data_IF_025749549435
#
_entry.id   IF_025749549435
#
_cell.length_a   1.000
_cell.length_b   1.000
_cell.length_c   1.000
_cell.angle_alpha   90.00
_cell.angle_beta   90.00
_cell.angle_gamma   90.00
#
_symmetry.space_group_name_H-M   'P 1'
#
loop_
_entity.id
_entity.type
_entity.pdbx_description
1 polymer ?
#
# COMPACT_ATOMS: atom_id res chain seq x y z
N UNK A 1 -25.68 3.28 -0.01
CA UNK A 1 -24.46 2.61 0.96
C UNK A 1 -25.75 2.29 2.07
N UNK A 2 -24.76 0.96 2.78
CA UNK A 2 -25.69 0.53 4.25
C UNK A 2 -24.44 0.78 4.97
N UNK A 3 -24.50 1.53 6.23
CA UNK A 3 -23.75 1.35 7.57
C UNK A 3 -24.49 0.24 8.47
N UNK A 4 -23.33 -0.40 8.81
CA UNK A 4 -23.93 -1.03 10.39
C UNK A 4 -23.25 -0.74 11.39
N UNK A 5 -23.82 -0.74 12.22
CA UNK A 5 -23.26 -0.31 13.73
C UNK A 5 -23.74 -0.87 15.12
N UNK A 6 -22.52 -1.12 15.92
CA UNK A 6 -23.14 -2.26 16.77
C UNK A 6 -22.67 -1.61 18.36
N UNK A 7 -23.51 -1.61 18.99
CA UNK A 7 -23.29 -1.48 21.16
C UNK A 7 -22.85 -2.28 21.69
N UNK A 8 -22.21 -2.08 22.35
CA UNK A 8 -22.13 -2.52 23.97
C UNK A 8 -22.53 -2.13 25.08
N UNK A 9 -23.66 -1.21 24.77
CA UNK A 9 -24.69 -0.80 26.09
C UNK A 9 -26.18 -1.64 25.99
N UNK A 10 -26.04 -2.92 25.55
CA UNK A 10 -27.43 -3.38 25.59
C UNK A 10 -28.24 -3.24 23.83
N UNK A 11 -27.89 -2.37 23.06
CA UNK A 11 -28.60 -1.83 22.01
C UNK A 11 -28.58 -2.73 21.09
N UNK A 12 -27.62 -3.36 20.90
CA UNK A 12 -27.56 -4.91 19.58
C UNK A 12 -26.85 -3.86 18.25
N UNK A 13 -27.18 -4.63 17.38
CA UNK A 13 -26.66 -4.03 16.11
C UNK A 13 -27.98 -3.10 15.26
N UNK A 14 -27.47 -2.06 14.39
CA UNK A 14 -28.30 -1.42 13.77
C UNK A 14 -27.34 -0.63 12.73
N UNK A 15 -28.72 -0.73 11.85
CA UNK A 15 -28.16 -0.29 9.72
C UNK A 15 -28.80 0.70 9.77
N UNK A 16 -28.05 1.53 8.78
CA UNK A 16 -29.15 2.78 7.90
C UNK A 16 -28.33 2.28 6.58
N UNK A 17 -29.30 2.88 5.47
CA UNK A 17 -29.20 2.96 4.29
C UNK A 17 -29.16 3.96 3.64
N UNK A 18 -28.97 5.18 4.54
CA UNK A 18 -29.17 6.20 3.83
C UNK A 18 -28.28 7.29 4.73
N UNK A 19 -26.62 6.87 5.15
CA UNK A 19 -25.84 7.65 6.15
C UNK A 19 -24.92 8.60 5.63
N UNK A 20 -25.69 9.09 4.82
CA UNK A 20 -25.38 10.42 4.37
C UNK A 20 -25.73 11.53 5.03
N UNK A 21 -25.00 12.34 5.99
CA UNK A 21 -24.55 13.48 6.71
C UNK A 21 -26.17 13.56 8.12
N UNK A 22 -26.47 14.76 8.92
CA UNK A 22 -27.10 14.21 10.21
C UNK A 22 -28.13 13.76 10.02
N UNK A 23 -28.91 13.30 9.09
CA UNK A 23 -30.30 12.62 8.81
C UNK A 23 -30.21 11.49 8.77
N UNK A 24 -28.92 10.84 9.40
CA UNK A 24 -29.21 9.12 8.83
C UNK A 24 -30.08 8.37 9.94
N UNK A 25 -31.24 7.72 9.59
CA UNK A 25 -32.20 7.19 10.36
C UNK A 25 -31.65 5.32 10.97
N UNK A 26 -31.92 5.01 11.82
CA UNK A 26 -31.54 3.72 12.34
C UNK A 26 -31.87 2.63 12.77
N UNK A 27 -31.64 1.59 11.77
CA UNK A 27 -33.63 0.77 12.10
C UNK A 27 -32.28 -0.51 12.74
N UNK A 28 -33.37 -1.13 13.90
CA UNK A 28 -32.16 -2.17 14.79
C UNK A 28 -32.58 -3.44 13.70
N UNK A 29 -31.60 -4.35 14.28
CA UNK A 29 -31.41 -5.85 13.40
C UNK A 29 -30.72 -6.58 14.23
N UNK A 30 -31.64 -6.83 15.31
CA UNK A 30 -31.31 -7.96 16.73
C UNK A 30 -32.10 -9.18 16.48
N UNK A 31 -32.70 -9.65 15.24
CA UNK A 31 -33.57 -10.78 15.45
C UNK A 31 -32.57 -12.18 15.64
N UNK A 32 -32.87 -12.95 16.35
CA UNK A 32 -32.28 -14.04 17.27
C UNK A 32 -30.85 -13.93 17.69
N UNK A 33 -30.48 -12.36 18.12
CA UNK A 33 -29.45 -12.78 19.03
C UNK A 33 -30.27 -13.13 20.49
N UNK A 34 -29.39 -13.52 21.06
CA UNK A 34 -29.59 -14.14 22.53
C UNK A 34 -28.77 -13.22 23.77
N UNK A 35 -28.06 -12.17 23.02
CA UNK A 35 -27.59 -10.80 23.46
C UNK A 35 -27.77 -10.01 22.99
N UNK A 36 -27.98 -8.58 23.54
CA UNK A 36 -27.33 -6.97 22.86
C UNK A 36 -26.45 -6.44 22.93
N UNK A 37 -25.61 -7.61 23.56
CA UNK A 37 -24.16 -6.52 23.87
C UNK A 37 -23.40 -7.40 23.19
N UNK A 38 -22.81 -6.39 22.12
CA UNK A 38 -22.23 -6.93 20.80
C UNK A 38 -20.67 -6.20 21.12
N UNK A 39 -19.68 -7.32 21.56
CA UNK A 39 -18.01 -7.11 21.35
C UNK A 39 -17.51 -6.59 19.77
N UNK A 40 -18.13 -7.33 19.27
CA UNK A 40 -17.71 -6.81 17.21
C UNK A 40 -18.42 -7.37 16.78
N UNK A 41 -17.88 -6.57 15.31
CA UNK A 41 -18.40 -6.63 13.79
C UNK A 41 -17.55 -7.25 13.27
N UNK A 42 -17.78 -7.68 12.43
CA UNK A 42 -16.84 -7.98 11.20
C UNK A 42 -17.61 -8.48 10.04
N UNK A 43 -17.32 -7.97 8.55
CA UNK A 43 -17.19 -9.08 7.69
C UNK A 43 -16.43 -9.57 7.32
N UNK A 44 -16.69 -10.76 6.35
CA UNK A 44 -16.13 -12.01 6.13
C UNK A 44 -16.91 -12.32 4.80
N UNK A 45 -16.46 -12.69 3.35
CA UNK A 45 -16.84 -12.72 2.45
C UNK A 45 -18.59 -11.76 2.27
N UNK A 46 -19.59 -12.50 1.96
CA UNK A 46 -20.79 -12.50 1.95
C UNK A 46 -21.90 -12.44 3.44
N UNK A 47 -21.03 -12.81 4.01
CA UNK A 47 -21.47 -12.45 5.65
C UNK A 47 -20.78 -11.43 6.59
N UNK A 48 -21.95 -10.89 7.51
CA UNK A 48 -21.89 -10.02 8.52
C UNK A 48 -21.65 -11.11 9.57
N UNK A 49 -20.49 -10.90 10.66
CA UNK A 49 -20.59 -11.68 11.64
C UNK A 49 -20.55 -10.57 13.28
N UNK A 50 -21.52 -11.12 14.08
CA UNK A 50 -21.58 -10.41 15.78
C UNK A 50 -21.18 -11.30 16.52
N UNK A 51 -20.12 -10.70 17.40
CA UNK A 51 -19.38 -11.70 18.64
C UNK A 51 -20.25 -11.03 19.87
N UNK A 52 -21.22 -11.61 20.38
CA UNK A 52 -21.94 -11.01 21.39
C UNK A 52 -21.76 -12.12 22.59
N UNK A 53 -22.42 -11.59 23.97
CA UNK A 53 -21.81 -12.37 25.02
C UNK A 53 -22.81 -13.71 25.17
N UNK A 54 -23.86 -13.69 24.54
CA UNK A 54 -24.18 -15.06 24.26
C UNK A 54 -23.82 -16.10 23.15
N UNK A 55 -22.84 -16.08 22.51
CA UNK A 55 -22.27 -16.45 21.12
C UNK A 55 -21.97 -15.45 20.01
N UNK A 56 -21.85 -16.20 19.00
CA UNK A 56 -21.39 -16.04 17.18
C UNK A 56 -22.61 -16.12 16.51
N UNK A 57 -23.09 -14.80 15.94
CA UNK A 57 -24.05 -15.08 15.55
C UNK A 57 -23.60 -14.32 13.51
N UNK A 58 -24.70 -14.75 12.72
CA UNK A 58 -24.11 -13.88 11.32
C UNK A 58 -25.26 -13.93 10.41
N UNK A 59 -25.20 -13.36 10.01
CA UNK A 59 -26.33 -12.89 8.67
C UNK A 59 -25.13 -12.39 7.11
N UNK A 60 -26.33 -12.88 6.16
CA UNK A 60 -26.15 -12.94 4.66
C UNK A 60 -26.30 -11.37 3.87
N UNK A 61 -25.25 -10.59 3.54
CA UNK A 61 -25.10 -9.33 3.40
C UNK A 61 -26.05 -9.80 2.11
N UNK A 62 -26.53 -10.12 1.48
CA UNK A 62 -27.06 -10.45 0.38
C UNK A 62 -28.76 -10.28 0.88
N UNK A 63 -29.62 -10.66 2.15
CA UNK A 63 -30.12 -10.65 2.37
C UNK A 63 -30.95 -8.44 2.86
N UNK A 64 -30.21 -7.74 2.52
CA UNK A 64 -29.74 -6.31 2.41
C UNK A 64 -29.93 -5.92 0.95
N UNK A 65 -30.05 -6.74 -0.03
CA UNK A 65 -29.57 -6.19 -1.29
C UNK A 65 -28.26 -5.87 -1.85
N UNK A 66 -27.12 -6.25 -0.45
CA UNK A 66 -25.96 -6.12 -0.65
C UNK A 66 -25.11 -7.03 -1.43
N UNK A 67 -24.94 -7.04 -3.01
CA UNK A 67 -24.38 -7.95 -3.53
C UNK A 67 -22.51 -6.97 -4.03
N UNK A 68 -22.21 -6.51 -2.72
CA UNK A 68 -20.86 -5.79 -2.87
C UNK A 68 -20.80 -4.72 -2.06
N UNK A 69 -19.72 -4.93 -1.38
CA UNK A 69 -18.82 -4.06 -0.72
C UNK A 69 -17.90 -3.07 -1.63
N UNK A 70 -17.88 -2.04 -1.71
CA UNK A 70 -16.33 -1.39 -2.46
C UNK A 70 -15.66 -1.39 -1.10
N UNK A 71 -14.47 -2.29 -1.25
CA UNK A 71 -13.20 -2.47 -0.26
C UNK A 71 -13.08 -1.12 -0.77
N UNK A 72 -12.30 -0.22 -0.15
CA UNK A 72 -12.11 1.07 0.04
C UNK A 72 -10.53 0.44 0.85
N UNK A 73 -9.88 0.27 -0.10
CA UNK A 73 -8.18 -1.09 0.70
C UNK A 73 -7.74 0.79 1.31
N UNK A 74 -7.51 0.89 2.21
CA UNK A 74 -6.59 2.19 3.15
C UNK A 74 -5.34 1.29 2.49
N UNK A 75 -5.34 2.75 1.54
CA UNK A 75 -3.89 3.13 1.39
C UNK A 75 -2.86 3.16 2.13
N UNK A 76 -2.20 2.08 2.85
CA UNK A 76 -1.16 2.12 3.36
C UNK A 76 -0.32 2.64 2.67
N UNK A 77 -0.27 3.96 2.15
CA UNK A 77 1.53 4.41 1.82
C UNK A 77 2.80 3.86 2.56
N UNK A 78 3.06 3.04 1.11
CA UNK A 78 5.07 2.61 1.35
C UNK A 78 5.56 3.41 1.50
N UNK A 79 7.13 3.19 1.86
CA UNK A 79 7.97 4.45 2.07
C UNK A 79 9.14 3.98 1.61
N UNK A 80 9.73 4.71 0.77
CA UNK A 80 11.02 4.43 -0.27
C UNK A 80 11.62 5.92 0.02
N UNK A 81 12.83 6.56 0.78
CA UNK A 81 13.85 6.93 0.70
C UNK A 81 15.13 6.59 0.17
N UNK A 82 16.13 7.70 0.03
CA UNK A 82 17.67 7.38 -0.95
C UNK A 82 18.43 8.50 -0.17
N UNK A 83 19.70 8.83 0.00
CA UNK A 83 20.40 9.60 0.33
C UNK A 83 21.07 10.09 -1.07
N UNK A 84 21.94 11.04 -1.11
CA UNK A 84 22.30 11.57 -1.93
C UNK A 84 23.43 10.73 -2.62
N UNK A 85 23.87 10.24 -4.32
CA UNK A 85 24.42 9.29 -4.84
C UNK A 85 25.80 9.69 -4.32
N UNK A 86 26.73 9.13 -4.50
CA UNK A 86 27.91 8.77 -4.36
C UNK A 86 29.08 8.07 -5.44
N UNK A 87 30.33 8.21 -6.16
CA UNK A 87 30.59 10.03 -6.19
C UNK A 87 29.77 10.43 -7.21
N UNK A 88 29.57 11.87 -7.04
CA UNK A 88 28.61 12.58 -8.11
C UNK A 88 29.25 13.82 -8.21
N UNK A 89 30.08 14.28 -9.19
CA UNK A 89 30.03 13.32 -10.31
C UNK A 89 30.63 12.55 -10.19
N UNK A 90 29.97 10.86 -11.05
CA UNK A 90 30.40 9.63 -11.04
C UNK A 90 31.23 9.74 -12.51
N UNK A 91 32.20 8.57 -12.42
CA UNK A 91 33.01 8.43 -13.83
C UNK A 91 32.69 6.77 -14.61
N UNK A 92 32.17 5.99 -13.35
CA UNK A 92 32.30 4.70 -14.07
C UNK A 92 30.76 3.76 -13.14
N UNK A 93 30.41 4.34 -11.83
CA UNK A 93 29.82 3.84 -10.74
C UNK A 93 29.25 4.92 -9.81
N UNK A 94 27.87 4.75 -9.39
CA UNK A 94 27.46 5.73 -9.01
C UNK A 94 26.76 4.95 -7.69
N UNK A 95 26.97 4.84 -6.44
CA UNK A 95 26.00 4.30 -5.43
C UNK A 95 25.35 4.91 -4.68
N UNK A 96 23.85 4.69 -3.85
CA UNK A 96 23.41 5.46 -3.08
C UNK A 96 22.43 4.66 -2.49
N UNK A 97 22.75 4.71 -0.56
CA UNK A 97 21.98 4.32 0.17
C UNK A 97 20.48 4.62 0.27
N UNK A 98 19.75 3.42 0.42
CA UNK A 98 18.37 3.66 -0.03
C UNK A 98 17.53 2.80 1.14
N UNK A 99 16.48 3.51 1.52
CA UNK A 99 15.84 2.23 2.84
C UNK A 99 13.91 2.19 2.32
N UNK A 100 13.45 1.54 2.21
CA UNK A 100 12.06 0.97 1.94
C UNK A 100 11.38 0.76 3.14
N UNK A 101 10.09 0.44 2.82
CA UNK A 101 8.94 -0.30 3.80
C UNK A 101 9.23 -2.18 3.60
N UNK A 102 9.07 -2.78 4.37
CA UNK A 102 9.30 -4.06 4.37
C UNK A 102 8.33 -4.84 4.11
N UNK A 103 6.99 -4.10 3.94
CA UNK A 103 5.84 -4.75 3.71
C UNK A 103 5.85 -5.23 2.28
N UNK A 104 6.64 -4.72 1.48
CA UNK A 104 6.92 -5.19 -0.01
C UNK A 104 7.71 -5.35 -0.27
N UNK A 105 8.61 -6.42 -1.45
CA UNK A 105 10.44 -7.00 -1.89
C UNK A 105 10.73 -5.94 -2.46
N UNK A 106 11.80 -5.76 -2.12
CA UNK A 106 12.72 -4.69 -2.67
C UNK A 106 13.04 -5.73 -4.32
N UNK A 107 13.46 -6.71 -4.25
CA UNK A 107 13.62 -7.60 -5.46
C UNK A 107 12.55 -6.99 -6.44
N UNK A 108 11.54 -6.35 -6.23
CA UNK A 108 10.38 -6.57 -7.31
C UNK A 108 10.24 -4.95 -7.75
N UNK A 109 10.87 -4.55 -6.85
CA UNK A 109 10.97 -2.58 -7.32
C UNK A 109 11.60 -2.55 -8.96
N UNK A 110 10.50 -1.94 -9.96
CA UNK A 110 10.64 -1.28 -11.24
C UNK A 110 12.28 -0.43 -10.70
N UNK A 111 13.14 -0.84 -11.38
CA UNK A 111 14.23 0.30 -11.26
C UNK A 111 14.48 0.86 -13.04
N UNK A 112 14.93 1.52 -13.05
CA UNK A 112 15.14 2.12 -14.89
C UNK A 112 15.83 3.68 -14.52
N UNK A 113 16.84 3.63 -15.59
CA UNK A 113 17.78 4.79 -15.37
C UNK A 113 17.64 5.79 -17.43
N UNK A 114 16.90 7.05 -17.04
CA UNK A 114 16.92 7.71 -18.04
C UNK A 114 17.72 9.03 -18.34
N UNK A 115 18.18 9.26 -19.23
CA UNK A 115 18.88 11.02 -20.01
C UNK A 115 17.99 12.00 -19.67
N UNK A 116 18.76 12.87 -19.39
CA UNK A 116 17.30 14.17 -19.66
C UNK A 116 16.62 14.43 -20.37
N UNK A 117 16.58 13.96 -21.63
CA UNK A 117 15.21 14.15 -22.30
C UNK A 117 14.34 12.68 -22.34
N UNK A 118 14.22 11.84 -21.20
CA UNK A 118 13.19 10.40 -20.97
C UNK A 118 13.19 9.47 -21.58
N UNK A 119 15.17 9.40 -22.20
CA UNK A 119 15.15 8.31 -23.56
C UNK A 119 15.90 7.32 -22.05
N UNK A 120 15.06 6.08 -22.14
CA UNK A 120 15.79 4.86 -21.16
C UNK A 120 16.77 4.36 -21.83
N UNK A 121 17.86 4.35 -20.65
CA UNK A 121 18.84 3.96 -20.79
C UNK A 121 19.01 2.41 -21.16
N UNK A 122 19.27 1.84 -22.57
CA UNK A 122 19.13 0.64 -22.33
C UNK A 122 20.87 0.15 -22.21
N UNK A 123 20.88 -0.62 -20.84
CA UNK A 123 22.05 -1.08 -20.77
C UNK A 123 22.10 -2.24 -21.27
N UNK A 124 22.93 -2.38 -22.19
CA UNK A 124 23.82 -3.65 -22.85
C UNK A 124 23.65 -4.97 -21.83
N UNK A 125 24.14 -4.56 -20.57
CA UNK A 125 24.27 -5.90 -19.89
C UNK A 125 22.95 -5.45 -18.44
N UNK A 126 21.77 -6.48 -18.37
CA UNK A 126 20.69 -6.90 -17.59
C UNK A 126 20.91 -6.42 -16.18
N UNK A 127 22.45 -6.25 -15.73
CA UNK A 127 22.66 -6.28 -14.25
C UNK A 127 23.52 -4.75 -14.01
N UNK A 128 23.23 -3.82 -15.08
CA UNK A 128 24.26 -2.78 -15.00
C UNK A 128 23.66 -1.51 -13.50
N UNK A 129 22.10 -2.08 -13.28
CA UNK A 129 22.16 -1.39 -12.01
C UNK A 129 21.37 -2.59 -11.07
N UNK A 130 21.88 -2.15 -9.92
CA UNK A 130 21.22 -3.59 -8.76
C UNK A 130 21.06 -2.83 -7.82
N UNK A 131 20.34 -3.58 -6.60
CA UNK A 131 19.75 -3.16 -5.41
C UNK A 131 20.94 -4.14 -4.71
N UNK A 132 21.72 -4.17 -3.19
CA UNK A 132 22.55 -4.79 -2.55
C UNK A 132 22.15 -4.68 -1.07
N UNK A 133 20.89 -5.53 -0.81
CA UNK A 133 20.37 -5.45 0.58
C UNK A 133 21.39 -5.31 1.48
N UNK A 134 21.53 -4.26 2.61
CA UNK A 134 22.35 -4.54 3.55
C UNK A 134 21.53 -5.19 5.25
N UNK A 135 20.32 -4.93 4.77
CA UNK A 135 19.09 -5.33 6.20
C UNK A 135 17.78 -5.42 5.49
N UNK A 136 16.51 -5.84 5.90
CA UNK A 136 15.06 -6.16 5.23
C UNK A 136 14.61 -5.01 5.10
N UNK A 137 15.23 -3.72 5.54
CA UNK A 137 14.53 -2.26 4.97
C UNK A 137 15.74 -1.29 4.71
N UNK A 138 16.67 -1.77 4.25
CA UNK A 138 18.19 -0.79 4.02
C UNK A 138 19.05 -1.26 2.56
N UNK A 139 19.46 -0.83 2.02
CA UNK A 139 20.85 -1.23 1.44
C UNK A 139 21.56 -0.38 0.22
N UNK A 140 22.30 -0.43 -0.89
CA UNK A 140 22.84 0.14 -1.46
C UNK A 140 22.50 -0.20 -2.93
N UNK A 141 22.11 1.21 -3.56
CA UNK A 141 21.77 0.80 -4.90
C UNK A 141 22.74 1.32 -5.56
N UNK A 142 23.44 0.46 -6.65
CA UNK A 142 24.45 0.49 -7.43
C UNK A 142 24.19 0.70 -8.88
N UNK A 143 24.99 1.64 -10.01
CA UNK A 143 24.56 1.93 -10.63
C UNK A 143 26.29 1.93 -11.86
N UNK A 144 26.36 0.57 -12.66
CA UNK A 144 27.76 0.86 -13.44
C UNK A 144 26.83 1.71 -14.43
N UNK A 145 27.77 2.80 -14.85
CA UNK A 145 27.55 3.70 -15.20
C UNK A 145 29.32 4.00 -16.25
N UNK A 146 30.20 2.98 -16.82
CA UNK A 146 30.90 3.18 -17.53
C UNK A 146 30.81 3.11 -19.04
N UNK A 147 29.76 2.43 -19.27
CA UNK A 147 29.13 2.52 -20.72
C UNK A 147 28.31 3.62 -21.65
N UNK A 148 28.07 4.70 -20.59
CA UNK A 148 27.44 5.72 -20.92
C UNK A 148 28.01 6.88 -20.97
N UNK A 149 27.41 8.04 -21.86
CA UNK A 149 28.28 9.06 -22.17
C UNK A 149 27.92 10.09 -21.13
N UNK A 150 29.06 11.10 -20.83
CA UNK A 150 28.90 11.67 -20.17
C UNK A 150 27.55 12.76 -20.31
N UNK A 151 27.06 13.41 -19.29
CA UNK A 151 25.61 13.67 -19.17
C UNK A 151 25.27 13.39 -17.81
N UNK A 152 23.86 14.09 -17.69
CA UNK A 152 23.17 14.05 -16.38
C UNK A 152 21.89 13.10 -16.53
N UNK A 153 22.23 11.97 -15.65
CA UNK A 153 20.96 11.24 -15.52
C UNK A 153 19.88 10.90 -14.09
N UNK A 154 18.72 10.31 -14.75
CA UNK A 154 17.93 10.01 -13.74
C UNK A 154 17.78 8.18 -13.60
N UNK A 155 18.10 8.18 -12.27
CA UNK A 155 17.56 6.72 -11.50
C UNK A 155 16.64 6.44 -11.02
N UNK A 156 15.37 5.50 -11.75
CA UNK A 156 13.94 6.24 -11.25
C UNK A 156 13.83 5.10 -10.73
N UNK A 157 13.25 4.72 -9.18
CA UNK A 157 12.63 3.70 -8.72
C UNK A 157 11.23 3.45 -8.53
N UNK A 158 10.66 3.08 -8.98
CA UNK A 158 8.83 2.39 -8.94
C UNK A 158 8.74 1.26 -7.61
N UNK A 159 8.17 2.05 -6.64
CA UNK A 159 8.30 1.11 -5.34
C UNK A 159 7.10 0.90 -4.60
N UNK A 160 5.89 -0.02 -4.93
CA UNK A 160 4.72 0.33 -4.61
C UNK A 160 3.99 1.33 -4.97
N UNK A 161 3.38 1.55 -4.11
CA UNK A 161 2.58 3.20 -4.40
C UNK A 161 4.05 4.50 -4.12
N UNK A 162 4.95 4.25 -4.16
CA UNK A 162 6.19 4.87 -4.06
C UNK A 162 6.82 5.18 -5.41
N UNK A 163 7.52 6.19 -5.78
CA UNK A 163 8.40 6.96 -6.83
C UNK A 163 9.98 7.99 -5.76
N UNK A 164 10.92 7.13 -6.23
CA UNK A 164 12.13 7.85 -6.00
C UNK A 164 13.00 7.77 -7.38
N UNK A 165 13.62 9.39 -7.53
CA UNK A 165 13.97 9.68 -8.34
C UNK A 165 15.53 10.53 -7.64
N UNK A 166 16.76 9.72 -8.31
CA UNK A 166 18.57 10.11 -7.63
C UNK A 166 18.75 10.88 -9.11
N UNK A 167 19.14 11.88 -9.17
CA UNK A 167 20.16 12.25 -10.18
C UNK A 167 21.26 12.22 -9.81
N UNK A 168 22.05 11.97 -11.12
CA UNK A 168 23.35 11.69 -11.56
C UNK A 168 24.22 12.21 -12.33
N UNK A 169 25.44 13.00 -11.86
CA UNK A 169 26.33 13.46 -13.16
C UNK A 169 27.07 12.53 -13.62
N UNK A 170 27.35 12.35 -14.99
CA UNK A 170 28.32 11.39 -15.17
C UNK A 170 29.12 12.48 -16.50
N UNK A 171 30.78 11.97 -15.58
CA UNK A 171 32.22 12.53 -16.24
C UNK A 171 32.78 11.67 -16.66
#
# INVERSE_FOLDING_TARGET
>A
SYLFIASDINAGVFYSTNATNDAAFWYPYNKGLTSSYITKLLINGEYLYAATAGGMYRLKLSDFGLVGVQDYAVERGDYLYSYPPYPNPATSEVRAKIFWDMSLNINNADIKVYDIYGKEVEVSNKNAIEVIPESDWSGTLKWNCSSVDPGAYLIVINYGTQKKVIKVMKI
#
